data_IF_572996173996
#
_entry.id   IF_572996173996
#
_cell.length_a   1.000
_cell.length_b   1.000
_cell.length_c   1.000
_cell.angle_alpha   90.00
_cell.angle_beta   90.00
_cell.angle_gamma   90.00
#
_symmetry.space_group_name_H-M   'P 1'
#
loop_
_entity.id
_entity.type
_entity.pdbx_description
1 polymer ?
#
# COMPACT_ATOMS: atom_id res chain seq x y z
N UNK A 1 -11.91 -4.61 -34.88
CA UNK A 1 -10.67 -4.67 -34.59
C UNK A 1 -11.07 -4.52 -32.81
N UNK A 2 -10.74 -5.21 -31.96
CA UNK A 2 -10.66 -4.71 -30.86
C UNK A 2 -9.63 -3.90 -30.42
N UNK A 3 -10.47 -2.97 -29.66
CA UNK A 3 -9.32 -1.85 -28.76
C UNK A 3 -8.43 -2.86 -27.61
N UNK A 4 -7.24 -2.24 -27.73
CA UNK A 4 -6.26 -2.93 -26.38
C UNK A 4 -6.79 -2.45 -25.35
N UNK A 5 -6.79 -3.46 -24.66
CA UNK A 5 -7.14 -2.77 -23.07
C UNK A 5 -6.29 -2.07 -22.33
N UNK A 6 -6.82 -0.85 -21.73
CA UNK A 6 -5.69 0.15 -21.26
C UNK A 6 -4.89 -0.71 -19.94
N UNK A 7 -3.49 -0.36 -20.19
CA UNK A 7 -2.83 -0.78 -18.87
C UNK A 7 -3.30 -1.22 -17.55
N UNK A 8 -3.33 -2.24 -16.73
CA UNK A 8 -3.53 -1.83 -15.43
C UNK A 8 -3.17 -1.07 -14.52
N UNK A 9 -4.01 -0.33 -13.90
CA UNK A 9 -3.22 1.15 -12.96
C UNK A 9 -2.24 0.67 -12.15
N UNK A 10 -0.95 0.98 -12.13
CA UNK A 10 0.12 1.09 -11.45
C UNK A 10 -0.01 0.16 -9.96
N UNK A 11 0.00 -1.15 -9.92
CA UNK A 11 0.54 -1.51 -8.78
C UNK A 11 1.49 -0.89 -7.81
N UNK A 12 1.00 -0.60 -6.52
CA UNK A 12 2.23 -0.49 -5.46
C UNK A 12 3.92 -1.16 -5.31
N UNK A 13 5.05 -0.29 -5.49
CA UNK A 13 5.98 -1.01 -5.57
C UNK A 13 6.93 -0.55 -3.87
N UNK A 14 7.86 -1.29 -3.79
CA UNK A 14 9.00 -0.94 -2.75
C UNK A 14 9.22 -0.02 -3.14
N UNK A 15 9.16 1.18 -1.45
CA UNK A 15 9.74 2.18 -2.03
C UNK A 15 8.32 3.54 -2.02
N UNK A 16 7.13 2.80 -2.70
CA UNK A 16 6.16 3.66 -2.10
C UNK A 16 5.05 4.18 -1.28
N UNK A 17 5.01 4.99 -1.21
CA UNK A 17 4.24 5.41 0.18
C UNK A 17 2.67 5.47 -0.15
N UNK A 18 2.07 4.95 0.91
CA UNK A 18 0.54 4.32 0.89
C UNK A 18 0.08 4.98 2.73
N UNK A 19 -1.07 4.98 1.97
CA UNK A 19 -2.09 5.68 2.78
C UNK A 19 -3.06 4.24 3.79
N UNK A 20 -3.02 3.91 4.56
CA UNK A 20 -4.57 3.25 5.05
C UNK A 20 -5.95 3.92 4.39
N UNK A 21 -6.92 3.25 3.69
CA UNK A 21 -7.99 3.28 3.19
C UNK A 21 -8.92 3.42 4.63
N UNK A 22 -8.93 2.97 5.42
CA UNK A 22 -10.26 2.65 6.39
C UNK A 22 -9.76 3.21 7.86
N UNK A 23 -9.10 4.13 7.88
CA UNK A 23 -8.58 4.28 8.86
C UNK A 23 -9.07 5.95 9.37
N UNK A 24 -9.53 6.51 10.35
CA UNK A 24 -10.02 7.42 10.60
C UNK A 24 -8.59 8.27 11.28
N UNK A 25 -7.80 8.05 11.10
CA UNK A 25 -6.44 8.58 11.38
C UNK A 25 -5.85 8.94 10.12
N UNK A 26 -5.30 10.01 9.35
CA UNK A 26 -4.37 9.94 8.60
C UNK A 26 -3.02 9.01 8.73
N UNK A 27 -3.00 7.83 8.44
CA UNK A 27 -1.96 6.59 8.39
C UNK A 27 -0.88 7.09 7.41
N UNK A 28 0.35 6.98 7.15
CA UNK A 28 1.18 6.89 6.19
C UNK A 28 2.36 5.97 6.38
N UNK A 29 2.86 5.24 4.87
CA UNK A 29 3.44 4.12 5.31
C UNK A 29 4.12 4.41 4.04
N UNK A 30 5.10 3.47 4.36
CA UNK A 30 6.22 3.35 3.09
C UNK A 30 6.54 1.79 2.89
N UNK A 31 6.32 0.94 1.42
CA UNK A 31 5.98 -0.40 0.85
C UNK A 31 7.82 -0.69 1.30
N UNK A 32 7.82 -1.51 1.96
CA UNK A 32 9.37 -1.99 1.90
C UNK A 32 9.60 -3.49 1.41
N UNK A 33 8.23 -4.08 1.57
CA UNK A 33 8.48 -5.55 0.48
C UNK A 33 7.10 -5.79 -0.08
N UNK A 34 7.09 -6.14 -1.72
CA UNK A 34 5.95 -6.80 -2.02
C UNK A 34 6.25 -8.40 -2.34
N UNK A 35 4.80 -8.77 -0.99
CA UNK A 35 5.46 -10.18 -1.20
C UNK A 35 4.32 -11.32 -2.41
N UNK A 36 3.83 -10.17 -3.20
CA UNK A 36 2.99 -11.19 -4.11
C UNK A 36 1.61 -11.55 -3.78
N UNK A 37 0.72 -11.74 -4.83
CA UNK A 37 -1.10 -11.90 -4.35
C UNK A 37 -1.74 -11.00 -3.82
N UNK A 38 -1.19 -9.75 -3.86
CA UNK A 38 -1.99 -8.50 -3.60
C UNK A 38 -1.43 -7.88 -2.06
N UNK A 39 -0.52 -8.39 -1.75
CA UNK A 39 0.13 -8.60 -0.32
C UNK A 39 1.35 -8.18 -0.29
N UNK A 40 1.47 -6.66 0.91
CA UNK A 40 2.60 -5.64 0.82
C UNK A 40 3.21 -5.68 2.31
N UNK A 41 4.04 -5.54 2.37
CA UNK A 41 4.81 -5.08 3.87
C UNK A 41 5.46 -4.32 3.79
N UNK A 42 4.42 -3.39 4.99
CA UNK A 42 4.71 -1.71 4.65
C UNK A 42 5.26 -1.29 6.31
N UNK A 43 6.10 -0.32 6.49
CA UNK A 43 6.35 0.22 7.75
C UNK A 43 5.85 1.36 7.49
N UNK A 44 4.74 1.61 8.92
CA UNK A 44 3.97 2.50 8.78
C UNK A 44 4.97 3.86 9.42
N UNK A 45 4.65 5.52 9.30
CA UNK A 45 5.66 6.12 9.95
C UNK A 45 4.76 7.03 10.74
N UNK A 46 3.80 6.73 10.85
CA UNK A 46 2.65 7.68 11.82
C UNK A 46 1.37 6.66 12.16
N UNK A 47 0.77 7.37 13.10
CA UNK A 47 -0.26 6.56 13.67
C UNK A 47 -0.12 5.47 14.06
N UNK A 48 0.90 4.81 14.53
CA UNK A 48 1.04 3.46 14.97
C UNK A 48 2.38 3.36 16.12
N UNK A 49 1.93 2.41 17.23
CA UNK A 49 2.79 1.81 18.31
C UNK A 49 4.00 1.34 17.06
N UNK A 50 5.13 1.95 17.95
CA UNK A 50 6.72 1.86 17.81
C UNK A 50 6.52 0.27 17.46
N UNK A 51 6.10 -0.69 18.86
CA UNK A 51 6.29 -2.02 18.39
C UNK A 51 5.76 -2.82 16.73
N UNK A 52 4.91 -2.38 16.26
CA UNK A 52 3.72 -2.98 15.14
C UNK A 52 4.04 -1.90 13.96
N UNK A 53 5.36 -1.31 13.97
CA UNK A 53 5.33 -0.39 12.35
C UNK A 53 5.65 -1.30 11.06
N UNK A 54 5.70 -2.17 11.21
CA UNK A 54 5.99 -3.38 10.14
C UNK A 54 4.24 -4.15 10.07
N UNK A 55 3.91 -3.87 9.20
CA UNK A 55 2.67 -4.71 9.01
C UNK A 55 2.63 -5.36 7.50
N UNK A 56 2.06 -6.55 7.78
CA UNK A 56 1.49 -7.10 6.35
C UNK A 56 -0.33 -6.78 5.97
N UNK A 57 -0.11 -6.11 4.89
CA UNK A 57 -1.12 -5.58 4.55
C UNK A 57 -1.78 -5.80 2.69
N UNK A 58 -3.22 -5.89 2.23
CA UNK A 58 -3.53 -6.00 1.45
C UNK A 58 -3.73 -4.85 0.38
N UNK A 59 -4.22 -5.17 -0.85
CA UNK A 59 -4.12 -4.07 -1.79
C UNK A 59 -5.36 -3.34 -1.16
N UNK A 60 -6.64 -3.86 -0.75
CA UNK A 60 -7.48 -3.68 0.02
C UNK A 60 -7.63 -2.70 0.85
N UNK A 61 -6.49 -2.49 1.63
CA UNK A 61 -6.36 -2.13 3.17
C UNK A 61 -5.99 -0.77 2.84
N UNK A 62 -5.17 -0.66 1.49
CA UNK A 62 -4.32 0.91 1.54
C UNK A 62 -4.38 1.58 0.13
N UNK A 63 -4.37 2.57 0.01
CA UNK A 63 -4.12 3.30 -1.64
C UNK A 63 -2.69 4.15 -1.50
N UNK A 64 -1.90 4.37 -2.62
CA UNK A 64 -1.09 5.14 -2.62
C UNK A 64 -1.33 6.85 -2.98
N UNK A 65 -0.72 7.07 -1.72
CA UNK A 65 -0.54 9.00 -1.40
C UNK A 65 -0.44 9.35 -2.50
N UNK A 66 -1.63 10.29 -2.91
CA UNK A 66 -2.14 11.09 -3.76
C UNK A 66 -0.94 12.36 -3.85
#
# INVERSE_FOLDING_TARGET
MAKPKPPPPPQPRAGDVVVLRQSQEYVEGEIITVLGGGRYRVKWETGVDYRDRITTVTTDEIRKKP
#
